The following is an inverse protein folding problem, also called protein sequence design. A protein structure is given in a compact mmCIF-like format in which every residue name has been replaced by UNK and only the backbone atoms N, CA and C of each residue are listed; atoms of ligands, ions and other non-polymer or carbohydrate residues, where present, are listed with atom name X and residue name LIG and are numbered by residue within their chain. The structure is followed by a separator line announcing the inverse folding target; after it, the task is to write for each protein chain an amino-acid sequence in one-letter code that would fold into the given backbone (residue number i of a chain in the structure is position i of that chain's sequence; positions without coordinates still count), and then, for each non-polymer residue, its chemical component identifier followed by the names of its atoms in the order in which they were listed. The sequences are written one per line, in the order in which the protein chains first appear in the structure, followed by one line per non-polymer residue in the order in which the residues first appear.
data_IF_145166971229
#
_entry.id   IF_145166971229
#
_cell.length_a   1.000
_cell.length_b   1.000
_cell.length_c   1.000
_cell.angle_alpha   90.00
_cell.angle_beta   90.00
_cell.angle_gamma   90.00
#
_symmetry.space_group_name_H-M   'P 1'
#
loop_
_entity.id
_entity.type
_entity.pdbx_description
1 polymer ?
#
# COMPACT_ATOMS: atom_id res chain seq x y z
N UNK A 1 -0.08 17.77 -27.02
CA UNK A 1 -1.30 19.56 -27.08
C UNK A 1 -2.39 19.12 -27.40
N UNK A 2 -3.41 19.73 -26.40
CA UNK A 2 -4.66 20.14 -26.79
C UNK A 2 -5.38 21.15 -27.52
N UNK A 3 -6.02 20.87 -28.53
CA UNK A 3 -6.63 22.15 -29.39
C UNK A 3 -7.82 22.71 -28.33
N UNK A 4 -8.21 23.77 -28.34
CA UNK A 4 -9.53 24.11 -28.21
C UNK A 4 -8.96 26.05 -28.24
N UNK A 5 -10.16 26.66 -27.55
CA UNK A 5 -9.85 27.60 -26.79
C UNK A 5 -9.03 28.21 -26.02
N UNK A 6 -8.45 29.64 -26.16
CA UNK A 6 -7.52 30.27 -25.40
C UNK A 6 -7.44 30.46 -24.31
N UNK A 7 -7.87 29.99 -23.37
CA UNK A 7 -7.74 29.60 -21.72
C UNK A 7 -6.49 28.84 -21.18
N UNK A 8 -5.80 29.94 -20.03
CA UNK A 8 -4.84 29.32 -19.41
C UNK A 8 -3.43 30.19 -20.70
N UNK A 9 -3.77 31.04 -21.32
CA UNK A 9 -2.93 31.71 -21.93
C UNK A 9 -2.99 30.50 -23.45
N UNK A 10 -3.53 29.93 -23.59
CA UNK A 10 -3.43 28.99 -24.75
C UNK A 10 -2.83 27.64 -24.50
N UNK A 11 -2.34 27.21 -23.32
CA UNK A 11 -1.96 26.17 -22.72
C UNK A 11 -2.86 24.58 -22.24
N UNK A 12 -3.63 25.55 -21.83
CA UNK A 12 -5.48 24.49 -21.77
C UNK A 12 -6.38 24.85 -22.25
N UNK A 13 -7.09 24.72 -23.17
CA UNK A 13 -8.74 24.88 -23.32
C UNK A 13 -9.26 24.13 -22.60
N UNK A 14 -10.38 24.97 -22.85
CA UNK A 14 -11.90 24.42 -21.69
C UNK A 14 -12.12 25.43 -20.55
N UNK A 15 -13.19 25.23 -20.56
CA UNK A 15 -13.34 26.14 -18.95
C UNK A 15 -13.34 25.70 -17.62
N UNK A 16 -12.54 26.48 -16.54
CA UNK A 16 -12.11 25.52 -15.42
C UNK A 16 -13.16 24.75 -14.77
N UNK A 17 -12.63 24.15 -14.47
CA UNK A 17 -13.88 22.89 -13.46
C UNK A 17 -13.57 23.94 -12.03
N UNK A 18 -13.90 24.70 -11.57
CA UNK A 18 -14.78 25.77 -10.36
C UNK A 18 -14.56 24.78 -8.69
N UNK A 19 -15.38 24.02 -9.34
CA UNK A 19 -16.41 22.58 -8.55
C UNK A 19 -14.76 22.25 -8.01
N UNK A 20 -14.36 21.45 -8.61
CA UNK A 20 -13.01 20.54 -8.54
C UNK A 20 -11.99 21.51 -8.19
N UNK A 21 -11.51 22.40 -8.67
CA UNK A 21 -10.56 23.25 -7.71
C UNK A 21 -10.83 23.36 -6.36
N UNK A 22 -12.33 24.13 -5.80
CA UNK A 22 -12.24 24.31 -4.34
C UNK A 22 -12.48 23.21 -3.89
N UNK A 23 -12.88 21.86 -4.41
CA UNK A 23 -12.52 20.89 -3.65
C UNK A 23 -11.74 20.63 -3.28
N UNK A 24 -10.60 20.81 -4.18
CA UNK A 24 -9.07 20.53 -4.12
C UNK A 24 -8.64 20.97 -2.57
N UNK A 25 -9.13 22.70 -3.02
CA UNK A 25 -8.79 23.53 -1.79
C UNK A 25 -8.89 23.06 -0.57
N UNK A 26 -10.32 22.93 0.17
CA UNK A 26 -10.85 22.05 0.66
C UNK A 26 -10.03 21.44 0.99
N UNK A 27 -9.42 20.16 0.32
CA UNK A 27 -8.53 18.85 0.86
C UNK A 27 -7.52 18.86 1.21
N UNK A 28 -6.99 20.27 0.49
CA UNK A 28 -5.83 20.26 0.83
C UNK A 28 -5.59 21.18 2.24
N UNK A 29 -6.35 21.98 2.46
CA UNK A 29 -6.72 22.96 4.05
C UNK A 29 -6.77 21.53 5.28
N UNK A 30 -7.52 20.66 5.15
CA UNK A 30 -7.54 19.28 5.47
C UNK A 30 -7.11 18.65 6.07
N UNK A 31 -6.13 18.30 5.22
CA UNK A 31 -5.06 17.47 5.65
C UNK A 31 -3.67 17.94 6.06
N UNK A 32 -3.60 19.57 5.64
CA UNK A 32 -2.51 20.42 6.74
C UNK A 32 -2.94 20.46 7.80
N UNK A 33 -4.25 20.99 7.96
CA UNK A 33 -4.91 21.07 9.74
C UNK A 33 -4.87 19.92 10.29
N UNK A 34 -4.83 18.31 10.02
CA UNK A 34 -4.91 16.78 10.20
C UNK A 34 -3.64 16.33 10.11
N UNK A 35 -2.34 16.93 9.70
CA UNK A 35 -1.30 16.14 9.40
C UNK A 35 -0.95 15.52 10.35
N UNK A 36 -0.49 16.09 11.34
CA UNK A 36 0.74 15.51 13.04
C UNK A 36 0.07 14.70 13.51
N UNK A 37 -1.79 14.84 13.71
CA UNK A 37 -2.41 13.60 14.28
C UNK A 37 -2.84 12.58 13.86
N UNK A 38 -2.79 12.55 12.57
CA UNK A 38 -2.95 11.67 11.35
C UNK A 38 -1.46 11.15 11.36
N UNK A 39 -0.79 11.54 11.03
CA UNK A 39 0.58 10.54 11.04
C UNK A 39 0.72 9.89 12.00
N UNK A 40 0.48 10.53 13.55
CA UNK A 40 0.59 9.04 14.88
C UNK A 40 -0.41 8.27 14.80
N UNK A 41 -1.45 8.84 14.53
CA UNK A 41 -2.79 7.36 14.34
C UNK A 41 -2.12 6.56 13.32
N UNK A 42 -1.59 6.98 12.09
CA UNK A 42 -0.98 6.08 10.95
C UNK A 42 -0.39 5.08 11.06
N UNK A 43 0.74 5.82 11.83
CA UNK A 43 2.49 5.23 12.45
C UNK A 43 1.55 3.97 13.42
N UNK A 44 0.58 4.01 14.49
CA UNK A 44 0.38 3.01 15.10
C UNK A 44 0.01 1.89 14.81
N UNK A 45 -1.33 1.99 13.52
CA UNK A 45 -2.06 1.30 13.05
C UNK A 45 -0.76 0.38 12.15
N UNK A 46 -0.10 1.10 11.32
CA UNK A 46 0.86 0.51 10.60
C UNK A 46 2.09 -0.49 11.23
N UNK A 47 2.35 0.03 12.59
CA UNK A 47 3.14 -0.66 13.50
C UNK A 47 2.45 -1.63 14.04
N UNK A 48 1.20 -1.52 14.66
CA UNK A 48 0.70 -2.99 14.89
C UNK A 48 0.29 -3.83 14.47
N UNK A 49 0.03 -3.33 13.30
CA UNK A 49 -0.27 -4.21 11.61
C UNK A 49 1.38 -5.37 11.72
N UNK A 50 2.37 -4.43 11.71
CA UNK A 50 3.76 -5.20 11.12
C UNK A 50 4.33 -5.98 12.50
N UNK A 51 4.37 -5.73 13.63
CA UNK A 51 4.38 -6.59 14.70
C UNK A 51 3.58 -8.13 14.74
N UNK A 52 2.39 -7.34 14.55
CA UNK A 52 1.27 -8.89 15.06
C UNK A 52 1.65 -10.15 13.89
N UNK A 53 2.19 -9.33 13.05
CA UNK A 53 2.32 -9.87 11.77
C UNK A 53 3.60 -10.69 12.05
N UNK A 54 4.71 -10.07 11.83
CA UNK A 54 5.95 -10.18 12.25
C UNK A 54 5.87 -11.71 13.79
N UNK A 55 5.14 -11.25 14.40
CA UNK A 55 4.92 -12.07 15.71
C UNK A 55 4.07 -13.61 14.98
N UNK A 56 3.27 -13.63 14.51
CA UNK A 56 2.81 -15.00 13.79
C UNK A 56 3.13 -15.41 12.46
N UNK A 57 4.01 -14.84 11.47
CA UNK A 57 5.02 -15.30 10.20
C UNK A 57 6.13 -15.45 10.72
N UNK A 58 6.69 -16.65 11.04
CA UNK A 58 8.81 -16.70 10.77
C UNK A 58 9.08 -15.95 9.44
N UNK A 59 10.08 -15.86 9.77
CA UNK A 59 11.06 -15.00 8.22
C UNK A 59 10.35 -13.97 7.69
N UNK A 60 9.36 -13.34 8.21
CA UNK A 60 8.59 -12.30 7.36
C UNK A 60 9.62 -10.96 7.36
N UNK A 61 9.97 -10.58 6.42
CA UNK A 61 10.44 -9.70 5.90
C UNK A 61 10.13 -7.94 5.53
N UNK A 62 11.24 -6.79 5.81
CA UNK A 62 10.05 -5.73 6.11
C UNK A 62 11.05 -5.44 4.88
N UNK A 63 10.16 -4.33 3.58
CA UNK A 63 11.19 -3.93 2.38
C UNK A 63 11.32 -2.63 2.53
N UNK A 64 12.72 -1.74 2.82
CA UNK A 64 12.67 -0.62 3.06
C UNK A 64 13.37 -0.31 4.37
N UNK A 65 13.54 0.87 4.87
CA UNK A 65 13.91 1.32 5.55
C UNK A 65 12.98 1.01 7.01
N UNK A 66 13.78 0.95 7.95
CA UNK A 66 12.78 0.01 9.26
C UNK A 66 12.42 1.89 9.65
N UNK A 67 12.90 3.12 10.19
CA UNK A 67 12.79 3.75 10.30
C UNK A 67 11.73 5.10 9.44
N UNK A 68 12.45 5.39 8.52
CA UNK A 68 12.86 6.37 7.45
C UNK A 68 12.02 5.63 6.53
N UNK A 69 10.24 5.82 6.84
CA UNK A 69 9.47 5.36 5.74
C UNK A 69 8.01 6.49 5.76
N UNK A 70 6.97 6.21 4.74
CA UNK A 70 5.71 6.30 5.36
C UNK A 70 5.09 6.02 6.34
N UNK A 71 4.08 7.01 7.50
CA UNK A 71 3.72 6.40 8.22
C UNK A 71 2.65 5.40 8.22
N UNK A 72 2.26 5.57 6.71
CA UNK A 72 0.96 4.64 6.61
C UNK A 72 0.83 3.48 5.55
N UNK A 73 2.50 3.08 5.40
CA UNK A 73 2.48 2.31 4.36
C UNK A 73 3.61 1.65 4.99
N UNK A 74 3.24 -0.03 4.66
CA UNK A 74 4.11 -1.14 5.13
C UNK A 74 4.28 -1.99 3.75
N UNK A 75 5.78 -2.38 3.84
CA UNK A 75 6.19 -3.45 2.47
C UNK A 75 6.30 -4.62 3.13
N UNK A 76 6.00 -5.58 2.64
CA UNK A 76 6.11 -6.87 3.13
C UNK A 76 6.60 -7.99 2.45
N UNK A 77 7.71 -8.90 2.06
CA UNK A 77 7.33 -9.75 1.56
C UNK A 77 7.35 -11.34 2.89
N UNK A 78 6.53 -12.21 2.31
CA UNK A 78 5.94 -13.39 3.11
C UNK A 78 6.50 -14.67 2.44
N UNK A 79 7.09 -15.16 3.53
CA UNK A 79 8.36 -16.50 3.19
C UNK A 79 7.64 -17.44 2.37
N UNK A 80 8.25 -18.09 1.47
CA UNK A 80 7.39 -19.05 1.03
C UNK A 80 5.81 -19.16 0.30
N UNK A 81 5.53 -17.98 0.17
CA UNK A 81 4.43 -17.59 -0.90
C UNK A 81 4.07 -16.74 -1.96
N UNK A 82 3.55 -17.29 -2.80
CA UNK A 82 3.58 -15.63 -3.80
C UNK A 82 2.39 -14.40 -3.23
N UNK A 83 2.68 -13.85 -3.38
CA UNK A 83 2.18 -12.19 -2.85
C UNK A 83 0.78 -12.09 -3.54
N UNK A 84 1.00 -12.38 -5.10
CA UNK A 84 -0.60 -12.23 -5.44
C UNK A 84 -1.66 -13.27 -5.03
N UNK A 85 -0.87 -14.65 -4.81
CA UNK A 85 -1.91 -16.03 -3.90
C UNK A 85 -2.40 -15.79 -2.72
N UNK A 86 -1.14 -15.11 -1.73
CA UNK A 86 -1.74 -14.63 -0.40
C UNK A 86 -2.61 -13.48 -0.63
N UNK A 87 -2.94 -12.82 -0.76
CA UNK A 87 -3.87 -11.81 -1.29
C UNK A 87 -5.06 -12.45 -2.07
N UNK A 88 -5.37 -13.37 -3.05
CA UNK A 88 -5.76 -13.84 -3.75
C UNK A 88 -6.77 -14.53 -2.35
N UNK A 89 -6.20 -15.59 -1.34
CA UNK A 89 -7.00 -16.31 -0.69
C UNK A 89 -7.06 -15.26 0.65
N UNK A 90 -7.09 -14.19 0.64
CA UNK A 90 -7.22 -13.04 1.95
C UNK A 90 -8.70 -11.84 1.41
N UNK A 91 -8.71 -12.13 0.01
CA UNK A 91 -9.45 -11.23 -0.67
C UNK A 91 -10.93 -9.88 0.06
N UNK A 92 -11.30 -11.79 0.67
CA UNK A 92 -12.98 -11.19 1.54
C UNK A 92 -12.35 -9.99 2.74
N UNK A 93 -11.38 -10.16 2.83
CA UNK A 93 -11.39 -9.73 4.08
C UNK A 93 -10.11 -7.99 4.22
N UNK A 94 -8.96 -7.84 2.88
CA UNK A 94 -8.11 -7.60 2.65
C UNK A 94 -8.37 -7.04 1.45
N UNK A 95 -7.97 -5.43 0.94
CA UNK A 95 -7.68 -5.02 -0.11
C UNK A 95 -6.44 -4.23 0.28
N UNK A 96 -5.41 -5.14 -0.58
CA UNK A 96 -4.02 -4.85 -0.67
C UNK A 96 -3.37 -4.66 -2.33
N UNK A 97 -2.25 -4.75 -2.69
CA UNK A 97 -1.38 -4.67 -3.57
C UNK A 97 -0.32 -5.51 -3.34
N UNK A 98 0.52 -5.79 -4.48
CA UNK A 98 1.83 -6.38 -4.99
C UNK A 98 2.58 -6.16 -5.52
N UNK A 99 2.21 -4.22 -5.62
CA UNK A 99 3.27 -4.03 -6.57
C UNK A 99 2.58 -2.93 -7.16
N UNK A 100 3.47 -2.01 -8.36
CA UNK A 100 3.05 -1.12 -9.27
C UNK A 100 1.70 -1.75 -10.02
N UNK A 101 0.83 -1.32 -10.71
CA UNK A 101 -0.03 -1.37 -11.41
C UNK A 101 0.52 -2.15 -12.66
N UNK A 102 1.57 -1.38 -13.15
CA UNK A 102 1.83 -1.56 -14.64
C UNK A 102 2.37 -2.96 -15.05
N UNK A 103 2.40 -3.75 -14.19
CA UNK A 103 2.73 -5.03 -14.19
C UNK A 103 2.14 -6.18 -14.36
N UNK A 104 0.83 -5.84 -14.62
CA UNK A 104 -0.17 -7.16 -14.29
C UNK A 104 -0.11 -8.04 -15.65
N UNK A 105 0.74 -8.74 -16.30
CA UNK A 105 0.87 -9.20 -16.86
C UNK A 105 2.29 -10.27 -17.25
N UNK A 106 3.27 -10.52 -16.72
CA UNK A 106 4.35 -10.83 -16.13
C UNK A 106 4.88 -10.71 -14.77
N UNK A 107 5.05 -12.14 -13.71
CA UNK A 107 5.57 -11.83 -12.87
C UNK A 107 7.57 -11.67 -12.55
N UNK A 108 7.37 -10.82 -13.72
CA UNK A 108 8.45 -9.86 -13.29
C UNK A 108 8.51 -9.58 -11.78
N UNK A 109 9.80 -9.78 -11.44
CA UNK A 109 10.15 -8.57 -10.05
C UNK A 109 9.79 -7.11 -10.27
N UNK A 110 9.18 -6.18 -8.97
CA UNK A 110 8.86 -4.95 -9.48
C UNK A 110 10.46 -4.13 -9.31
N UNK A 111 10.73 -3.58 -10.41
CA UNK A 111 11.74 -2.72 -10.80
C UNK A 111 12.59 -2.44 -9.70
N UNK A 112 11.58 -1.56 -8.76
CA UNK A 112 11.65 -0.55 -7.52
C UNK A 112 12.41 -1.53 -6.39
N UNK A 113 12.19 -3.08 -5.90
CA UNK A 113 12.53 -4.18 -5.40
C UNK A 113 14.17 -4.59 -5.81
N UNK A 114 13.97 -4.85 -7.42
CA UNK A 114 15.44 -5.16 -8.12
C UNK A 114 16.24 -4.00 -7.41
N UNK A 115 16.01 -2.87 -7.67
CA UNK A 115 17.04 -1.57 -7.58
C UNK A 115 17.38 -1.75 -6.10
N UNK A 116 16.67 -2.13 -5.23
CA UNK A 116 16.92 -2.32 -3.70
C UNK A 116 18.10 -3.45 -3.37
N UNK A 117 18.45 -4.39 -4.33
CA UNK A 117 18.69 -5.27 -4.19
C UNK A 117 18.41 -6.55 -3.80
N UNK A 118 16.53 -6.68 -3.32
CA UNK A 118 15.79 -7.43 -2.70
C UNK A 118 15.66 -8.64 -4.25
N UNK A 119 16.10 -9.65 -3.98
CA UNK A 119 16.14 -10.85 -4.73
C UNK A 119 14.72 -11.16 -5.42
N UNK A 120 14.85 -11.92 -6.58
CA UNK A 120 13.54 -12.65 -6.67
C UNK A 120 12.42 -13.47 -5.80
N UNK A 121 13.25 -14.91 -5.06
CA UNK A 121 12.56 -14.94 -3.90
C UNK A 121 11.65 -14.32 -3.05
N UNK A 122 12.66 -13.32 -2.90
CA UNK A 122 11.91 -12.40 -1.66
C UNK A 122 10.78 -11.45 -2.08
N UNK A 123 10.85 -11.07 -3.69
CA UNK A 123 10.33 -10.14 -4.28
C UNK A 123 8.88 -11.06 -4.49
N UNK A 124 8.84 -12.49 -4.41
CA UNK A 124 7.95 -12.77 -4.85
C UNK A 124 6.95 -13.03 -4.09
N UNK A 125 7.15 -13.29 -2.83
CA UNK A 125 6.45 -12.54 -2.07
C UNK A 125 6.20 -11.24 -0.95
N UNK A 126 6.02 -10.43 -2.07
CA UNK A 126 6.01 -9.13 -1.91
C UNK A 126 4.44 -8.45 -1.63
N UNK A 127 4.31 -8.30 -0.49
CA UNK A 127 3.09 -7.12 -0.42
C UNK A 127 3.47 -5.53 0.23
N UNK A 128 2.01 -4.95 -0.44
CA UNK A 128 2.53 -3.61 0.33
C UNK A 128 0.99 -3.35 0.99
N UNK A 129 0.79 -2.92 2.07
CA UNK A 129 -0.34 -2.45 2.55
C UNK A 129 -0.26 -1.32 3.42
N UNK A 130 -1.34 -0.99 3.28
CA UNK A 130 -1.70 0.56 3.34
C UNK A 130 -2.83 1.18 4.11
N UNK A 131 -2.91 1.80 4.82
CA UNK A 131 -4.00 1.94 5.81
C UNK A 131 -4.05 3.47 5.91
N UNK A 132 -5.47 3.83 6.30
CA UNK A 132 -5.95 5.34 6.10
C UNK A 132 -6.30 5.58 7.08
N UNK A 133 -6.74 7.42 7.45
CA UNK A 133 -7.11 7.95 8.49
C UNK A 133 -8.08 7.24 9.62
N UNK A 134 -8.88 6.53 8.68
CA UNK A 134 -10.41 5.81 9.01
C UNK A 134 -9.89 4.43 9.62
N UNK A 135 -8.85 4.34 9.85
CA UNK A 135 -8.37 2.70 9.68
C UNK A 135 -8.72 2.57 10.96
N UNK A 136 -9.33 1.60 11.83
CA UNK A 136 -9.57 1.23 13.50
C UNK A 136 -8.52 0.10 13.66
N UNK A 137 -8.55 0.00 14.75
CA UNK A 137 -7.56 -1.01 15.65
C UNK A 137 -8.12 -2.48 15.14
N UNK A 138 -9.66 -2.53 15.01
CA UNK A 138 -10.15 -3.86 14.78
C UNK A 138 -10.18 -4.33 13.23
N UNK A 139 -10.22 -3.16 12.63
CA UNK A 139 -10.03 -3.61 11.23
C UNK A 139 -7.99 -3.98 10.83
N UNK A 140 -7.00 -3.35 11.46
CA UNK A 140 -6.09 -4.32 12.11
C UNK A 140 -5.84 -5.22 12.38
N UNK A 141 -6.64 -5.75 13.24
CA UNK A 141 -6.58 -6.99 13.68
C UNK A 141 -7.15 -8.25 13.05
N UNK A 142 -8.24 -8.00 11.95
CA UNK A 142 -8.99 -9.15 11.06
C UNK A 142 -7.67 -8.84 10.15
N UNK A 143 -7.42 -8.00 9.92
CA UNK A 143 -6.28 -8.05 8.71
C UNK A 143 -5.22 -9.16 9.08
N UNK A 144 -4.41 -8.63 10.29
CA UNK A 144 -3.62 -9.53 10.94
C UNK A 144 -3.88 -11.24 10.72
N UNK A 145 -5.19 -11.23 11.01
CA UNK A 145 -5.94 -12.97 11.36
C UNK A 145 -6.02 -13.48 9.68
N UNK A 146 -6.70 -12.63 9.24
CA UNK A 146 -6.52 -12.89 7.49
C UNK A 146 -5.85 -13.27 7.09
N UNK A 147 -4.57 -12.05 7.03
CA UNK A 147 -2.95 -12.34 6.34
C UNK A 147 -2.48 -13.63 6.93
N UNK A 148 -2.78 -13.61 8.33
CA UNK A 148 -2.36 -15.29 8.94
C UNK A 148 -2.83 -16.11 7.99
N UNK A 149 -3.66 -16.17 8.35
CA UNK A 149 -4.32 -17.75 7.97
C UNK A 149 -4.11 -17.99 6.36
N UNK A 150 -4.59 -16.87 5.96
CA UNK A 150 -3.83 -17.31 4.09
C UNK A 150 -2.28 -17.59 3.78
N UNK A 151 -1.36 -17.12 4.44
CA UNK A 151 -0.28 -17.53 4.48
C UNK A 151 -0.14 -19.20 4.99
N UNK A 152 -0.86 -19.45 6.04
CA UNK A 152 -0.91 -20.67 6.16
C UNK A 152 -1.44 -21.68 5.64
N UNK A 153 -2.41 -21.47 4.48
CA UNK A 153 -3.39 -22.36 3.70
C UNK A 153 -2.06 -22.53 2.75
N UNK A 154 -1.29 -21.35 1.85
CA UNK A 154 -0.53 -21.06 1.12
C UNK A 154 0.70 -22.09 1.22
N UNK A 155 1.43 -21.80 2.29
CA UNK A 155 2.59 -22.27 2.93
C UNK A 155 2.54 -23.70 2.81
N UNK A 156 1.27 -24.43 3.47
CA UNK A 156 1.13 -26.08 3.75
C UNK A 156 0.94 -26.16 2.23
N UNK A 157 0.57 -26.04 1.68
CA UNK A 157 0.17 -26.62 0.57
C UNK A 157 1.23 -26.84 -0.99
N UNK A 158 2.57 -26.79 -0.51
CA UNK A 158 3.70 -26.82 -1.02
C UNK A 158 4.73 -28.05 -0.65
#
# INVERSE_FOLDING_TARGET
VLFGADQEHGLRPGTENVASIVALGVAAKLAAESLATTASHLLAMRDRLHHGLAASIPDLQLNGHLAQRLPNTLHLSFPGVSGRALLAEAADAVAASVGSACHSENDAVSGVLAAMGIDATRAAGAVRLSVGRMTTFDEVDRAMEALTKAWHARHTSQ
#
